data_IF_641216107784
#
_entry.id   IF_641216107784
#
_cell.length_a   1.000
_cell.length_b   1.000
_cell.length_c   1.000
_cell.angle_alpha   90.00
_cell.angle_beta   90.00
_cell.angle_gamma   90.00
#
_symmetry.space_group_name_H-M   'P 1'
#
loop_
_entity.id
_entity.type
_entity.pdbx_description
1 polymer ?
#
# COMPACT_ATOMS: atom_id res chain seq x y z
N UNK A 1 -48.46 30.09 -50.20
CA UNK A 1 -48.05 28.83 -49.64
C UNK A 1 -46.46 28.72 -49.56
N UNK A 2 -45.93 28.63 -48.37
CA UNK A 2 -44.73 28.50 -47.86
C UNK A 2 -44.48 28.14 -46.52
N UNK A 3 -44.53 26.52 -46.47
CA UNK A 3 -44.31 26.53 -45.12
C UNK A 3 -43.03 25.95 -44.09
N UNK A 4 -42.72 26.63 -43.40
CA UNK A 4 -41.64 26.66 -42.68
C UNK A 4 -41.38 25.35 -41.79
N UNK A 5 -40.79 24.40 -42.20
CA UNK A 5 -40.20 23.26 -41.77
C UNK A 5 -38.62 23.74 -40.70
N UNK A 6 -39.58 23.91 -39.42
CA UNK A 6 -38.60 23.64 -38.57
C UNK A 6 -37.62 22.28 -38.09
N UNK A 7 -36.18 22.87 -38.22
CA UNK A 7 -35.10 21.68 -38.33
C UNK A 7 -35.35 21.08 -36.65
N UNK A 8 -35.48 20.51 -36.44
CA UNK A 8 -35.17 20.08 -34.67
C UNK A 8 -34.38 18.93 -34.32
N UNK A 9 -32.89 19.63 -34.20
CA UNK A 9 -31.98 18.84 -34.24
C UNK A 9 -32.10 18.20 -32.72
N UNK A 10 -32.56 16.97 -32.89
CA UNK A 10 -32.54 16.10 -31.63
C UNK A 10 -30.71 16.00 -31.22
N UNK A 11 -30.49 16.87 -30.34
CA UNK A 11 -28.72 16.32 -30.12
C UNK A 11 -29.40 15.38 -28.92
N UNK A 12 -28.84 14.18 -29.21
CA UNK A 12 -28.65 12.96 -28.58
C UNK A 12 -27.41 13.07 -27.88
N UNK A 13 -27.34 13.42 -26.16
CA UNK A 13 -26.77 13.71 -25.40
C UNK A 13 -26.90 11.62 -25.54
N UNK A 14 -25.44 11.35 -25.97
CA UNK A 14 -25.03 9.72 -25.32
C UNK A 14 -24.47 9.78 -24.25
N UNK A 15 -25.15 9.79 -23.37
CA UNK A 15 -23.95 9.91 -21.48
C UNK A 15 -23.73 8.36 -21.72
N UNK A 16 -22.26 8.21 -21.91
CA UNK A 16 -21.75 6.99 -21.85
C UNK A 16 -21.71 6.89 -20.70
N UNK A 17 -22.72 5.84 -20.31
CA UNK A 17 -22.51 5.41 -18.76
C UNK A 17 -21.24 5.02 -18.25
N UNK A 18 -20.28 5.54 -17.96
CA UNK A 18 -18.66 5.11 -17.14
C UNK A 18 -18.93 4.41 -16.11
N UNK A 19 -19.66 3.07 -16.36
CA UNK A 19 -19.47 1.92 -15.07
C UNK A 19 -18.36 1.93 -14.64
N UNK A 20 -17.82 2.34 -13.61
CA UNK A 20 -16.71 2.57 -12.80
C UNK A 20 -16.75 1.21 -12.06
N UNK A 21 -15.58 0.09 -12.07
CA UNK A 21 -15.30 -1.22 -11.88
C UNK A 21 -15.05 -0.80 -10.11
N UNK A 22 -16.31 -1.65 -9.42
CA UNK A 22 -15.69 -1.34 -8.04
C UNK A 22 -15.34 -3.08 -7.79
N UNK A 23 -13.68 -3.65 -7.83
CA UNK A 23 -13.11 -4.74 -7.63
C UNK A 23 -13.41 -5.50 -6.01
N UNK A 24 -13.73 -6.35 -5.79
CA UNK A 24 -14.60 -7.12 -4.49
C UNK A 24 -12.43 -7.85 -4.03
N UNK A 25 -12.51 -8.29 -3.01
CA UNK A 25 -11.66 -8.56 -2.47
C UNK A 25 -10.79 -10.11 -3.56
N UNK A 26 -12.22 -10.95 -3.76
CA UNK A 26 -11.81 -12.15 -4.07
C UNK A 26 -11.77 -11.99 -5.61
N UNK A 27 -11.73 -10.97 -6.47
CA UNK A 27 -11.41 -10.91 -7.70
C UNK A 27 -9.93 -9.58 -7.84
N UNK A 28 -9.64 -9.03 -6.81
CA UNK A 28 -8.63 -8.27 -6.77
C UNK A 28 -7.76 -9.42 -6.38
N UNK A 29 -7.75 -10.43 -5.98
CA UNK A 29 -7.17 -11.78 -5.09
C UNK A 29 -6.18 -12.30 -6.43
N UNK A 30 -7.46 -12.80 -7.57
CA UNK A 30 -7.22 -13.10 -8.31
C UNK A 30 -6.49 -12.60 -9.95
N UNK A 31 -6.70 -11.44 -9.33
CA UNK A 31 -6.07 -10.69 -10.37
C UNK A 31 -4.38 -10.23 -9.71
N UNK A 32 -4.39 -9.82 -8.84
CA UNK A 32 -3.12 -9.95 -8.43
C UNK A 32 -2.15 -11.45 -8.28
N UNK A 33 -2.58 -12.54 -8.10
CA UNK A 33 -2.16 -14.09 -8.24
C UNK A 33 -1.75 -14.16 -9.74
N UNK A 34 -2.56 -13.46 -10.70
CA UNK A 34 -2.12 -13.25 -12.37
C UNK A 34 -0.90 -12.87 -12.44
N UNK A 35 -1.08 -11.57 -11.94
CA UNK A 35 -0.04 -10.80 -12.34
C UNK A 35 1.49 -10.42 -11.42
N UNK A 36 1.79 -11.71 -10.89
CA UNK A 36 2.97 -12.26 -10.23
C UNK A 36 3.44 -11.55 -8.96
N UNK A 37 1.94 -11.12 -8.32
CA UNK A 37 2.40 -10.62 -6.73
C UNK A 37 2.68 -11.62 -6.15
N UNK A 38 3.59 -11.74 -5.05
CA UNK A 38 3.27 -13.06 -4.25
C UNK A 38 2.58 -12.88 -3.56
N UNK A 39 2.10 -14.38 -3.47
CA UNK A 39 0.88 -15.25 -2.86
C UNK A 39 0.65 -14.27 -1.25
N UNK A 40 1.64 -14.81 -0.56
CA UNK A 40 1.55 -13.95 0.98
C UNK A 40 1.15 -12.59 1.16
N UNK A 41 1.89 -11.52 -0.14
CA UNK A 41 1.68 -10.16 0.28
C UNK A 41 0.44 -9.72 -0.68
N UNK A 42 -0.52 -10.81 -1.22
CA UNK A 42 -1.92 -10.27 -1.57
C UNK A 42 -3.24 -9.73 -0.66
N UNK A 43 -2.90 -10.73 0.40
CA UNK A 43 -3.72 -9.98 1.38
C UNK A 43 -3.55 -8.52 2.01
N UNK A 44 -2.07 -8.09 1.39
CA UNK A 44 -1.75 -6.83 2.06
C UNK A 44 -1.95 -5.94 0.48
N UNK A 45 -2.04 -6.32 -0.26
CA UNK A 45 -2.41 -5.54 -1.50
C UNK A 45 -3.75 -5.27 -1.44
N UNK A 46 -4.41 -5.98 -1.29
CA UNK A 46 -6.28 -6.14 -1.29
C UNK A 46 -6.95 -4.97 0.06
N UNK A 47 -6.03 -4.98 1.29
CA UNK A 47 -6.47 -3.75 1.89
C UNK A 47 -6.22 -2.70 1.85
N UNK A 48 -5.09 -2.43 0.94
CA UNK A 48 -4.52 -1.15 0.09
C UNK A 48 -5.63 -0.32 -0.51
N UNK A 49 -6.09 -1.39 -1.65
CA UNK A 49 -7.02 -1.08 -2.11
C UNK A 49 -8.31 -0.55 -1.71
N UNK A 50 -8.66 -1.54 -0.30
CA UNK A 50 -9.96 -1.07 -0.04
C UNK A 50 -9.87 0.19 1.09
N UNK A 51 -8.50 0.03 1.33
CA UNK A 51 -8.84 1.47 2.11
C UNK A 51 -8.54 2.90 1.43
N UNK A 52 -7.91 2.75 -0.21
CA UNK A 52 -7.74 4.03 -0.69
C UNK A 52 -8.33 4.49 -1.71
N UNK A 53 -9.03 3.00 -2.22
CA UNK A 53 -10.30 3.56 -3.48
C UNK A 53 -11.53 2.34 -2.89
N UNK A 54 -11.48 1.86 -2.18
CA UNK A 54 -12.98 0.43 -1.83
C UNK A 54 -13.07 -0.37 -2.92
N UNK A 55 -11.70 -0.16 -3.95
CA UNK A 55 -11.91 -1.17 -5.35
C UNK A 55 -12.26 -0.54 -6.41
N UNK A 56 -12.56 1.06 -6.29
CA UNK A 56 -12.84 1.58 -7.25
C UNK A 56 -11.66 2.24 -8.24
N UNK A 57 -11.98 1.62 -9.13
CA UNK A 57 -10.52 1.47 -10.53
C UNK A 57 -10.71 3.26 -10.94
N UNK A 58 -11.67 4.03 -11.19
CA UNK A 58 -12.04 5.35 -11.96
C UNK A 58 -11.56 6.70 -11.06
N UNK A 59 -11.34 5.89 -9.35
CA UNK A 59 -11.28 7.17 -8.23
C UNK A 59 -10.09 7.90 -8.94
N UNK A 60 -10.31 9.05 -8.50
CA UNK A 60 -9.35 10.27 -8.83
C UNK A 60 -9.07 11.25 -7.62
N UNK A 61 -8.26 11.75 -7.06
CA UNK A 61 -8.47 12.86 -5.79
C UNK A 61 -7.31 13.86 -6.17
N UNK A 62 -7.60 14.73 -6.54
CA UNK A 62 -7.22 16.07 -6.78
C UNK A 62 -6.42 16.53 -5.60
N UNK A 63 -4.91 16.65 -5.75
CA UNK A 63 -3.97 16.80 -4.35
C UNK A 63 -4.32 18.97 -4.22
N UNK A 64 -4.37 19.38 -3.50
CA UNK A 64 -3.83 20.95 -3.47
C UNK A 64 -2.85 21.45 -4.10
N UNK A 65 -1.54 20.73 -4.75
CA UNK A 65 -0.51 20.87 -5.02
C UNK A 65 -0.64 20.72 -6.76
N UNK A 66 -1.77 20.78 -7.60
CA UNK A 66 -2.13 20.74 -8.68
C UNK A 66 -1.27 18.98 -9.35
N UNK A 67 -1.17 18.00 -8.59
CA UNK A 67 -1.22 17.12 -8.93
C UNK A 67 -2.54 16.12 -8.37
N UNK A 68 -2.47 14.57 -9.08
CA UNK A 68 -3.78 14.15 -8.25
C UNK A 68 -2.98 12.20 -8.13
N UNK A 69 -3.68 11.64 -7.77
CA UNK A 69 -3.73 10.03 -7.15
C UNK A 69 -4.57 9.33 -7.94
N UNK A 70 -4.39 8.39 -8.92
CA UNK A 70 -4.75 8.26 -9.52
C UNK A 70 -5.60 6.38 -9.60
N UNK A 71 -6.44 5.60 -9.74
CA UNK A 71 -6.44 4.67 -9.90
C UNK A 71 -6.93 4.00 -8.47
N UNK A 72 -6.59 2.35 -8.57
CA UNK A 72 -6.87 1.16 -7.66
C UNK A 72 -6.28 1.65 -6.46
N UNK A 73 -5.12 2.22 -6.95
CA UNK A 73 -3.77 2.27 -5.71
C UNK A 73 -3.33 3.68 -5.39
N UNK A 74 -4.36 4.25 -6.06
CA UNK A 74 -3.81 5.71 -6.05
C UNK A 74 -2.71 6.47 -5.82
N UNK A 75 -2.23 6.13 -7.16
CA UNK A 75 -0.86 6.05 -7.42
C UNK A 75 -0.66 7.99 -8.41
N UNK A 76 0.29 8.44 -7.17
CA UNK A 76 0.21 9.90 -7.44
C UNK A 76 1.35 10.65 -8.91
N UNK A 77 0.29 11.43 -9.51
CA UNK A 77 1.14 11.52 -10.69
C UNK A 77 2.45 12.66 -10.20
N UNK A 78 2.92 13.05 -9.37
CA UNK A 78 3.99 13.65 -9.24
C UNK A 78 5.27 13.32 -9.83
N UNK A 79 5.18 11.45 -9.15
CA UNK A 79 6.29 10.77 -9.40
C UNK A 79 6.17 9.60 -10.21
N UNK A 80 5.00 9.28 -10.70
CA UNK A 80 4.56 8.02 -10.38
C UNK A 80 4.20 7.87 -12.34
N UNK A 81 3.23 8.67 -12.99
CA UNK A 81 2.79 8.63 -14.20
C UNK A 81 2.41 9.95 -14.51
N UNK A 82 2.10 10.31 -15.88
CA UNK A 82 2.19 11.50 -16.53
C UNK A 82 0.40 12.04 -17.13
N UNK A 83 0.51 13.45 -16.85
CA UNK A 83 -0.78 13.15 -17.00
C UNK A 83 -1.51 13.96 -18.31
N UNK A 84 -0.93 14.08 -19.06
CA UNK A 84 -1.16 14.09 -20.10
C UNK A 84 -0.43 13.30 -21.62
N UNK A 85 0.49 12.68 -20.91
CA UNK A 85 1.74 11.72 -21.90
C UNK A 85 2.25 10.69 -20.93
N UNK A 86 2.59 10.07 -21.25
CA UNK A 86 3.49 9.04 -20.79
C UNK A 86 4.47 9.78 -19.68
N UNK A 87 5.03 9.34 -18.85
CA UNK A 87 5.88 9.88 -17.77
C UNK A 87 6.24 8.98 -16.55
N UNK A 88 7.03 9.90 -15.57
CA UNK A 88 6.76 9.12 -14.09
C UNK A 88 7.77 8.05 -14.52
N UNK A 89 8.20 7.56 -13.10
CA UNK A 89 8.40 6.19 -12.83
C UNK A 89 8.57 5.50 -13.57
N UNK A 90 7.07 5.16 -13.81
CA UNK A 90 6.72 4.05 -14.36
C UNK A 90 6.01 4.35 -16.01
N UNK A 91 6.60 5.18 -16.45
CA UNK A 91 6.03 5.76 -17.83
C UNK A 91 5.20 5.57 -18.49
N UNK A 92 4.08 5.65 -17.60
CA UNK A 92 2.49 5.15 -18.37
C UNK A 92 1.56 6.73 -18.56
N UNK A 93 0.80 7.16 -19.10
CA UNK A 93 -0.26 8.03 -18.53
C UNK A 93 -1.02 8.06 -17.60
N UNK A 94 -1.32 8.90 -16.87
CA UNK A 94 -2.02 8.63 -15.43
C UNK A 94 -3.77 8.00 -15.83
N UNK A 95 -3.77 8.48 -16.54
CA UNK A 95 -5.24 8.06 -17.73
C UNK A 95 -5.64 6.83 -17.41
N UNK A 96 -4.27 6.19 -17.73
CA UNK A 96 -4.07 5.02 -17.89
C UNK A 96 -4.53 3.86 -16.85
N UNK A 97 -4.23 4.50 -15.46
CA UNK A 97 -4.81 3.90 -14.34
C UNK A 97 -6.08 3.59 -13.83
N UNK A 98 -6.79 4.98 -14.79
CA UNK A 98 -8.39 4.82 -14.49
C UNK A 98 -9.95 3.71 -15.21
N UNK A 99 -8.78 2.71 -15.84
CA UNK A 99 -9.57 2.04 -16.93
C UNK A 99 -9.98 1.01 -15.34
N UNK A 100 -10.46 -0.35 -16.41
CA UNK A 100 -10.94 -1.66 -14.90
C UNK A 100 -10.10 -2.91 -15.16
N UNK A 101 -8.86 -3.12 -16.53
CA UNK A 101 -7.82 -3.67 -16.60
C UNK A 101 -6.32 -2.99 -16.05
N UNK A 102 -6.16 -3.60 -14.56
CA UNK A 102 -5.26 -3.29 -13.53
C UNK A 102 -3.94 -3.60 -13.68
N UNK A 103 -3.95 -4.48 -14.59
CA UNK A 103 -2.53 -4.74 -15.23
C UNK A 103 -1.38 -3.68 -15.03
N UNK A 104 -1.43 -2.92 -15.56
CA UNK A 104 -0.45 -1.54 -15.62
C UNK A 104 -0.62 -0.90 -14.03
N UNK A 105 -1.78 -0.70 -13.89
CA UNK A 105 -2.18 -0.34 -11.92
C UNK A 105 -1.15 -1.35 -11.22
N UNK A 106 -1.21 -2.39 -11.20
CA UNK A 106 -0.40 -3.50 -11.27
C UNK A 106 1.12 -3.03 -10.54
N UNK A 107 1.46 -3.45 -12.06
CA UNK A 107 2.72 -3.12 -12.47
C UNK A 107 3.52 -1.76 -11.83
N UNK A 108 2.98 -0.70 -11.88
CA UNK A 108 3.36 0.53 -11.42
C UNK A 108 3.53 0.64 -9.67
N UNK A 109 2.54 -0.03 -9.00
CA UNK A 109 2.30 -0.56 -7.49
C UNK A 109 3.38 -1.26 -7.50
N UNK A 110 3.47 -2.02 -8.20
CA UNK A 110 5.17 -2.85 -7.73
C UNK A 110 6.60 -2.25 -7.79
N UNK A 111 6.41 -1.51 -8.48
CA UNK A 111 7.67 -0.29 -8.68
C UNK A 111 7.45 0.80 -7.59
N UNK A 112 6.46 1.30 -7.31
CA UNK A 112 6.41 2.02 -6.41
C UNK A 112 7.13 1.33 -4.94
N UNK A 113 6.44 0.25 -4.61
CA UNK A 113 7.07 -0.63 -3.19
C UNK A 113 8.35 -1.44 -3.68
N UNK A 114 8.90 -1.51 -5.01
CA UNK A 114 10.10 -1.65 -4.77
C UNK A 114 11.08 -0.81 -4.59
N UNK A 115 10.66 0.54 -4.54
CA UNK A 115 11.81 1.94 -4.90
C UNK A 115 11.72 2.43 -3.55
N UNK A 116 10.23 2.19 -2.43
CA UNK A 116 10.20 2.53 -1.62
C UNK A 116 10.20 2.21 -0.28
N UNK A 117 10.06 1.07 -0.70
CA UNK A 117 10.09 -0.74 0.59
C UNK A 117 8.60 -0.94 1.63
N UNK A 118 9.15 -0.77 2.66
CA UNK A 118 8.17 -0.97 3.83
C UNK A 118 7.19 -0.04 3.55
N UNK A 119 7.58 1.29 3.30
CA UNK A 119 7.02 2.59 2.87
C UNK A 119 5.86 2.64 2.08
N UNK A 120 5.85 1.67 1.22
CA UNK A 120 4.57 1.30 0.34
C UNK A 120 3.16 1.56 1.41
N UNK A 121 3.06 0.63 2.64
CA UNK A 121 1.64 0.15 2.85
C UNK A 121 0.83 -0.48 3.82
N UNK A 122 2.14 -1.46 3.76
CA UNK A 122 1.92 -2.38 5.70
C UNK A 122 2.43 -2.15 6.63
N UNK A 123 3.89 -2.00 5.80
CA UNK A 123 4.63 -1.53 7.20
C UNK A 123 4.43 -0.17 7.66
N UNK A 124 3.27 0.28 7.05
CA UNK A 124 2.93 1.75 7.15
C UNK A 124 1.98 1.73 8.32
N UNK A 125 0.63 0.21 8.55
CA UNK A 125 0.15 0.33 9.64
C UNK A 125 1.04 0.22 10.79
N UNK A 126 1.72 -0.77 10.28
CA UNK A 126 2.82 -1.73 11.58
C UNK A 126 3.76 -0.15 12.22
N UNK A 127 4.10 0.28 11.82
CA UNK A 127 5.48 1.44 12.12
C UNK A 127 4.09 2.62 12.66
N UNK A 128 3.12 2.89 11.89
CA UNK A 128 2.51 4.22 12.61
C UNK A 128 1.74 3.05 14.07
N UNK A 129 1.22 2.06 13.74
CA UNK A 129 1.08 1.68 15.47
C UNK A 129 2.18 1.38 16.09
N UNK A 130 3.23 1.20 16.12
CA UNK A 130 4.24 1.05 16.93
C UNK A 130 5.26 2.34 17.67
N UNK A 131 5.93 2.76 16.42
CA UNK A 131 6.40 4.49 16.37
C UNK A 131 5.46 5.72 16.59
N UNK A 132 4.01 5.56 15.35
CA UNK A 132 3.76 6.72 14.76
C UNK A 132 4.86 6.83 13.76
N UNK A 133 5.73 6.38 13.17
CA UNK A 133 6.57 7.02 11.95
C UNK A 133 8.38 7.61 12.91
N UNK A 134 8.55 7.20 13.88
CA UNK A 134 9.11 8.24 14.76
C UNK A 134 10.27 7.27 14.56
N UNK A 135 11.67 7.26 13.89
CA UNK A 135 12.86 6.44 14.30
C UNK A 135 13.42 6.97 15.26
N UNK A 136 13.34 7.79 15.43
CA UNK A 136 14.52 8.16 17.14
C UNK A 136 13.38 7.51 18.58
N UNK A 137 12.29 7.15 17.93
CA UNK A 137 11.09 6.68 19.46
C UNK A 137 12.04 5.80 20.27
N UNK A 138 11.86 6.50 21.10
CA UNK A 138 12.64 5.19 22.60
C UNK A 138 11.26 5.27 23.31
N UNK A 139 11.26 4.19 24.19
CA UNK A 139 10.04 4.04 24.82
C UNK A 139 10.71 3.09 26.28
N UNK A 140 10.52 2.92 27.58
CA UNK A 140 11.15 2.57 28.28
C UNK A 140 9.85 2.19 29.31
N UNK A 141 10.24 0.64 29.91
CA UNK A 141 9.44 -0.09 30.35
C UNK A 141 9.27 -0.34 31.86
N UNK A 142 8.85 -0.66 32.49
CA UNK A 142 8.59 -0.93 34.05
C UNK A 142 9.59 -2.16 34.30
N UNK A 143 9.83 -3.34 33.55
CA UNK A 143 10.45 -4.01 33.27
C UNK A 143 12.12 -3.95 32.84
N UNK A 144 12.26 -2.57 32.93
CA UNK A 144 14.09 -2.46 32.76
C UNK A 144 14.95 -2.15 30.84
N UNK A 145 13.48 -2.71 30.55
CA UNK A 145 13.55 -3.28 29.06
C UNK A 145 13.47 -1.64 28.04
N UNK A 146 13.58 -1.49 27.41
CA UNK A 146 13.58 -0.17 26.23
C UNK A 146 13.39 -0.73 24.79
N UNK A 147 12.88 0.09 24.41
CA UNK A 147 12.26 -0.57 22.98
C UNK A 147 12.89 1.33 21.98
N UNK A 148 13.34 0.66 20.82
CA UNK A 148 13.98 1.69 20.09
C UNK A 148 13.54 1.24 18.08
N UNK A 149 13.50 2.92 18.05
CA UNK A 149 13.54 3.12 16.56
C UNK A 149 12.08 2.86 15.96
N UNK A 150 12.07 2.67 14.75
CA UNK A 150 10.85 3.01 13.93
C UNK A 150 9.91 1.68 14.07
N UNK A 151 10.83 0.15 14.62
CA UNK A 151 9.43 -1.06 14.84
C UNK A 151 9.92 -1.19 16.33
N UNK A 152 10.26 -0.12 17.38
CA UNK A 152 9.90 -0.36 18.75
C UNK A 152 10.94 -2.04 19.19
N UNK A 153 12.02 -1.85 18.69
CA UNK A 153 13.19 -2.96 18.68
C UNK A 153 13.06 -3.04 19.74
N UNK A 154 12.74 -4.58 21.52
CA UNK A 154 13.64 -4.11 22.45
C UNK A 154 14.69 -5.29 22.62
N UNK A 155 15.13 -4.33 23.94
CA UNK A 155 16.38 -4.78 23.91
C UNK A 155 16.66 -5.80 25.26
N UNK A 156 15.92 -6.21 25.76
CA UNK A 156 15.47 -7.60 26.04
C UNK A 156 16.20 -8.99 25.74
N UNK A 157 15.84 -8.65 23.93
CA UNK A 157 15.74 -10.09 23.22
C UNK A 157 16.77 -9.54 21.85
N UNK A 158 16.33 -8.11 21.34
CA UNK A 158 16.34 -8.08 20.02
C UNK A 158 18.03 -7.48 19.93
N UNK A 159 18.32 -6.34 20.87
CA UNK A 159 19.03 -5.53 20.51
C UNK A 159 19.54 -5.77 22.36
N UNK A 160 20.90 -4.74 22.18
CA UNK A 160 21.88 -4.47 23.25
C UNK A 160 22.15 -2.72 23.95
N UNK A 161 22.08 -2.43 25.11
CA UNK A 161 22.43 -1.35 24.90
C UNK A 161 24.04 -0.80 25.09
N UNK A 162 24.46 0.25 24.74
CA UNK A 162 25.99 0.93 24.64
C UNK A 162 26.82 -0.56 23.83
N UNK A 163 26.26 -1.88 23.82
CA UNK A 163 27.16 -2.94 23.20
C UNK A 163 26.13 -3.31 22.17
N UNK A 164 27.13 -4.08 20.85
CA UNK A 164 26.78 -5.01 20.01
C UNK A 164 25.86 -6.26 20.74
N UNK A 165 24.52 -7.25 20.75
CA UNK A 165 24.45 -8.18 21.21
C UNK A 165 22.92 -8.07 21.25
N UNK A 166 22.21 -9.00 21.17
CA UNK A 166 20.75 -9.71 21.40
C UNK A 166 20.61 -10.43 19.76
N UNK A 167 19.65 -11.14 19.70
CA UNK A 167 19.19 -11.79 18.05
C UNK A 167 19.45 -10.80 16.67
N UNK A 168 19.39 -9.53 16.72
CA UNK A 168 19.92 -8.81 15.97
C UNK A 168 21.46 -8.38 16.10
N UNK A 169 22.28 -8.89 16.52
CA UNK A 169 23.52 -8.19 16.65
C UNK A 169 23.85 -7.08 16.41
N UNK A 170 22.93 -6.23 17.12
CA UNK A 170 22.96 -4.51 16.27
C UNK A 170 23.30 -4.07 18.60
N UNK A 171 23.54 -2.85 18.42
CA UNK A 171 23.58 -2.13 19.63
C UNK A 171 22.08 -1.72 19.33
N UNK A 172 21.45 -1.30 20.59
CA UNK A 172 20.17 -0.43 20.34
C UNK A 172 19.98 0.93 20.06
N UNK A 173 21.60 1.79 19.83
CA UNK A 173 21.12 2.60 19.60
C UNK A 173 21.36 2.92 18.22
N UNK A 174 21.79 1.65 17.29
CA UNK A 174 21.87 1.67 16.06
C UNK A 174 20.82 1.99 15.36
N UNK A 175 19.13 1.82 16.19
CA UNK A 175 18.15 2.37 15.42
C UNK A 175 17.72 2.99 15.94
N UNK A 176 18.22 4.18 16.41
CA UNK A 176 17.85 5.58 16.44
C UNK A 176 18.40 6.15 15.24
N UNK A 177 18.56 5.51 14.13
CA UNK A 177 18.97 6.63 13.22
C UNK A 177 17.84 6.72 11.98
N UNK A 178 18.42 7.68 10.75
CA UNK A 178 17.27 7.77 9.48
C UNK A 178 17.28 6.93 8.33
N UNK A 179 18.85 6.08 9.04
CA UNK A 179 19.22 4.53 8.03
C UNK A 179 18.53 3.54 8.43
N UNK A 180 17.16 3.55 8.41
CA UNK A 180 16.25 2.37 8.29
C UNK A 180 16.89 1.43 7.80
N UNK A 181 17.41 0.59 6.76
CA UNK A 181 18.40 -0.68 6.23
C UNK A 181 18.36 -1.49 7.99
N UNK A 182 19.00 -1.24 8.67
CA UNK A 182 19.35 -2.36 9.83
C UNK A 182 17.69 -2.26 10.61
N UNK A 183 17.23 -1.44 10.88
CA UNK A 183 15.96 -1.51 11.30
C UNK A 183 14.91 -3.02 10.17
N UNK A 184 14.50 -2.53 9.24
CA UNK A 184 13.90 -3.60 8.53
C UNK A 184 14.55 -4.72 8.65
N UNK A 185 15.97 -4.98 8.41
CA UNK A 185 16.73 -6.26 8.75
C UNK A 185 15.86 -7.03 9.81
N UNK A 186 16.32 -6.52 11.07
CA UNK A 186 16.23 -6.81 12.63
C UNK A 186 14.33 -6.76 12.41
N UNK A 187 13.80 -5.74 11.91
CA UNK A 187 11.90 -6.52 11.98
C UNK A 187 11.50 -7.33 11.42
N UNK A 188 12.61 -8.11 10.07
CA UNK A 188 12.04 -9.23 9.49
C UNK A 188 12.97 -10.28 10.51
N UNK A 189 13.54 -10.26 11.12
CA UNK A 189 13.84 -11.32 12.12
C UNK A 189 12.57 -11.57 13.29
N UNK A 190 12.40 -10.51 13.12
CA UNK A 190 11.32 -10.65 14.45
C UNK A 190 10.25 -11.18 14.05
N UNK A 191 9.57 -10.93 12.49
CA UNK A 191 8.48 -10.75 11.68
C UNK A 191 8.67 -12.55 11.61
N UNK A 192 9.48 -13.05 10.82
CA UNK A 192 10.20 -14.39 10.76
C UNK A 192 9.52 -15.32 11.87
N UNK A 193 10.40 -14.83 13.09
CA UNK A 193 10.06 -15.63 14.00
C UNK A 193 9.01 -15.57 14.92
N UNK A 194 7.74 -14.50 15.42
CA UNK A 194 7.07 -14.08 16.23
C UNK A 194 5.91 -13.74 15.00
N UNK A 195 5.83 -13.28 14.06
CA UNK A 195 4.92 -12.91 13.49
C UNK A 195 4.76 -10.88 13.44
N UNK A 196 3.50 -10.75 12.93
CA UNK A 196 3.27 -9.27 13.38
C UNK A 196 2.29 -9.30 14.86
N UNK A 197 2.36 -10.34 15.18
CA UNK A 197 1.53 -10.23 17.14
C UNK A 197 2.48 -9.91 17.57
N UNK A 198 4.12 -10.26 17.19
CA UNK A 198 4.90 -9.32 18.39
C UNK A 198 4.75 -7.86 18.50
N UNK A 199 4.70 -7.33 17.93
CA UNK A 199 4.39 -5.66 17.61
C UNK A 199 2.56 -5.34 18.84
N UNK A 200 2.70 -5.70 19.49
CA UNK A 200 1.34 -5.08 20.90
C UNK A 200 0.40 -3.83 19.88
N UNK A 201 0.64 -2.65 19.69
CA UNK A 201 0.24 -1.16 19.00
C UNK A 201 0.01 -2.49 17.96
N UNK A 202 0.74 -2.67 16.66
CA UNK A 202 0.04 -3.83 15.69
C UNK A 202 -1.33 -4.42 15.94
N UNK A 203 -1.21 -5.14 17.02
CA UNK A 203 -2.09 -6.30 17.67
C UNK A 203 -3.33 -5.87 18.09
N UNK A 204 -3.42 -4.03 18.53
CA UNK A 204 -4.64 -3.44 18.98
C UNK A 204 -5.21 -3.10 17.59
N UNK A 205 -4.46 -2.38 17.15
CA UNK A 205 -4.63 -1.03 15.98
C UNK A 205 -5.04 -1.63 14.74
N UNK A 206 -4.40 -2.53 14.25
CA UNK A 206 -3.77 -3.07 12.78
C UNK A 206 -4.75 -4.62 12.78
N UNK A 207 -4.44 -6.23 13.90
CA UNK A 207 -5.22 -6.95 13.86
C UNK A 207 -6.94 -7.53 13.30
N UNK A 208 -7.31 -6.32 14.17
CA UNK A 208 -9.00 -6.15 14.12
C UNK A 208 -9.59 -5.82 12.65
N UNK A 209 -8.62 -4.94 12.13
CA UNK A 209 -8.81 -4.72 10.79
C UNK A 209 -8.54 -5.48 9.87
N UNK A 210 -9.00 -6.53 9.95
CA UNK A 210 -9.12 -7.94 9.70
C UNK A 210 -8.33 -7.57 7.88
N UNK A 211 -7.72 -8.56 7.74
CA UNK A 211 -7.29 -8.47 6.53
C UNK A 211 -8.01 -9.41 5.77
N UNK A 212 -8.40 -9.06 4.66
CA UNK A 212 -9.78 -9.60 3.64
C UNK A 212 -8.99 -11.37 3.98
N UNK A 213 -9.93 -12.07 4.17
CA UNK A 213 -9.88 -13.81 3.97
C UNK A 213 -10.10 -13.92 3.05
N UNK A 214 -9.00 -14.10 1.89
CA UNK A 214 -8.97 -14.23 0.37
C UNK A 214 -8.44 -16.31 0.47
N UNK A 215 -8.79 -17.10 1.16
CA UNK A 215 -7.92 -18.47 1.86
C UNK A 215 -9.52 -18.94 0.73
N UNK A 216 -10.60 -18.49 0.74
CA UNK A 216 -11.86 -19.28 0.11
C UNK A 216 -12.27 -18.83 -1.17
N UNK A 217 -10.84 -17.52 -1.43
CA UNK A 217 -11.19 -17.08 -3.49
C UNK A 217 -10.86 -18.27 -4.20
N UNK A 218 -12.01 -18.56 -4.53
CA UNK A 218 -11.68 -20.41 -5.48
C UNK A 218 -10.68 -19.37 -5.96
N UNK A 219 -8.88 -19.60 -6.60
CA UNK A 219 -8.58 -19.61 -8.09
C UNK A 219 -9.07 -20.99 -9.17
N UNK A 220 -10.25 -20.21 -9.67
CA UNK A 220 -10.63 -21.26 -10.32
C UNK A 220 -9.92 -20.91 -11.76
N UNK A 221 -8.85 -21.67 -11.74
CA UNK A 221 -8.37 -21.99 -12.96
C UNK A 221 -9.15 -22.32 -14.35
N UNK A 222 -9.09 -21.18 -15.00
CA UNK A 222 -9.42 -21.36 -16.32
C UNK A 222 -8.38 -21.84 -17.06
N UNK A 223 -8.60 -23.30 -17.74
CA UNK A 223 -7.32 -23.72 -17.92
C UNK A 223 -7.30 -22.94 -19.79
#
# INVERSE_FOLDING_TARGET
MKTFYELLIVLSITSSLVDSKMYLSCELAKEFAKNDMERHLIPHWICLVQAESQGNTSKMVEMPNLTANYGIFQINSKDWCGKDKKGGNCNIKCSDLLNDDIKDDIKCAKEVFNRNGLNGWKGVCLIEAESGGDSSKVTEFPNLSTSYGIFQINSKEWCRKGRRGGECGARCEDFLTEDIKLDIKCAKVIYDRHGFKHWKGWLNRCKQRPLPDVSKCSYSTYS
#
